data_IF_347524416212
#
_entry.id   IF_347524416212
#
_cell.length_a   1.000
_cell.length_b   1.000
_cell.length_c   1.000
_cell.angle_alpha   90.00
_cell.angle_beta   90.00
_cell.angle_gamma   90.00
#
_symmetry.space_group_name_H-M   'P 1'
#
loop_
_entity.id
_entity.type
_entity.pdbx_description
1 polymer ?
#
# COMPACT_ATOMS: atom_id res chain seq x y z
N UNK A 1 12.82 -14.89 36.71
CA UNK A 1 13.26 -15.17 35.80
C UNK A 1 13.49 -15.64 34.99
N UNK A 2 14.44 -15.81 35.11
CA UNK A 2 14.74 -17.00 34.78
C UNK A 2 13.61 -17.58 33.08
N UNK A 3 12.62 -18.10 33.96
CA UNK A 3 11.61 -18.71 33.02
C UNK A 3 11.32 -17.85 31.98
N UNK A 4 11.55 -16.38 31.76
CA UNK A 4 11.37 -15.30 30.92
C UNK A 4 12.61 -15.70 29.51
N UNK A 5 13.55 -16.05 30.09
CA UNK A 5 14.71 -16.12 29.24
C UNK A 5 14.59 -17.49 28.15
N UNK A 6 13.97 -18.55 28.94
CA UNK A 6 13.10 -19.59 27.79
C UNK A 6 12.40 -18.87 27.03
N UNK A 7 11.30 -18.67 27.45
CA UNK A 7 10.29 -17.90 26.70
C UNK A 7 10.88 -17.09 25.27
N UNK A 8 11.80 -16.20 25.71
CA UNK A 8 11.99 -15.33 24.84
C UNK A 8 12.63 -16.23 23.70
N UNK A 9 13.56 -17.40 23.97
CA UNK A 9 13.91 -18.48 23.31
C UNK A 9 13.23 -18.80 22.28
N UNK A 10 12.08 -19.57 22.66
CA UNK A 10 11.49 -20.08 21.94
C UNK A 10 10.54 -20.00 21.02
N UNK A 11 9.75 -19.70 21.57
CA UNK A 11 8.73 -19.41 20.46
C UNK A 11 8.72 -18.63 19.55
N UNK A 12 9.49 -17.30 20.40
CA UNK A 12 9.52 -16.25 19.52
C UNK A 12 10.01 -16.26 18.37
N UNK A 13 10.71 -16.79 17.94
CA UNK A 13 11.39 -17.13 16.30
C UNK A 13 9.96 -17.26 15.15
N UNK A 14 9.16 -17.61 15.97
CA UNK A 14 8.02 -18.63 14.93
C UNK A 14 7.26 -17.14 14.39
N UNK A 15 7.23 -16.30 15.32
CA UNK A 15 6.40 -15.36 15.76
C UNK A 15 6.85 -13.83 15.14
N UNK A 16 7.19 -13.38 14.37
CA UNK A 16 7.56 -12.24 14.00
C UNK A 16 6.56 -11.36 13.50
N UNK A 17 5.74 -12.23 13.31
CA UNK A 17 4.81 -11.91 12.31
C UNK A 17 3.30 -11.93 12.86
N UNK A 18 3.84 -12.62 14.01
CA UNK A 18 2.50 -12.22 14.93
C UNK A 18 2.12 -11.02 15.01
N UNK A 19 2.72 -9.76 14.79
CA UNK A 19 2.61 -8.62 15.31
C UNK A 19 2.46 -7.63 13.85
N UNK A 20 2.83 -8.21 12.89
CA UNK A 20 2.61 -7.65 11.71
C UNK A 20 1.40 -7.42 11.15
N UNK A 21 1.04 -6.40 10.39
CA UNK A 21 -0.34 -6.22 9.73
C UNK A 21 0.17 -6.08 8.34
N UNK A 22 0.01 -6.72 7.39
CA UNK A 22 -0.08 -7.00 5.93
C UNK A 22 -0.67 -6.19 4.65
N UNK A 23 -0.16 -5.27 3.84
CA UNK A 23 -1.15 -4.66 3.37
C UNK A 23 -0.69 -4.88 1.93
N UNK A 24 -1.68 -5.37 1.02
CA UNK A 24 -1.50 -5.32 -0.42
C UNK A 24 -1.80 -4.38 -1.00
N UNK A 25 -0.99 -3.29 -2.02
CA UNK A 25 -1.69 -2.49 -2.77
C UNK A 25 -1.01 -2.10 -3.89
N UNK A 26 -2.03 -1.88 -4.92
CA UNK A 26 -2.33 -1.39 -5.76
C UNK A 26 -2.70 0.00 -6.86
N UNK A 27 -2.04 0.35 -7.53
CA UNK A 27 -2.44 1.38 -8.64
C UNK A 27 -1.83 1.77 -9.98
N UNK A 28 -3.10 1.81 -10.80
CA UNK A 28 -3.07 2.42 -12.10
C UNK A 28 -3.45 3.07 -12.50
N UNK A 29 -3.27 3.60 -14.38
CA UNK A 29 -3.81 4.50 -14.81
C UNK A 29 -4.56 3.68 -16.24
N UNK A 30 -5.56 4.16 -16.72
CA UNK A 30 -5.90 3.95 -17.77
C UNK A 30 -5.62 4.77 -19.02
N UNK A 31 -4.87 4.54 -19.75
CA UNK A 31 -3.85 5.64 -20.44
C UNK A 31 -2.72 6.16 -19.15
N UNK A 32 -1.65 6.86 -19.36
CA UNK A 32 -0.97 7.14 -18.57
C UNK A 32 0.02 8.23 -18.72
N UNK A 33 -0.60 9.81 -18.63
CA UNK A 33 -1.68 9.37 -17.64
C UNK A 33 -3.05 9.32 -18.35
N UNK A 34 -3.81 8.97 -16.87
CA UNK A 34 -5.24 9.10 -17.91
C UNK A 34 -6.30 8.48 -16.20
N UNK A 35 -7.07 8.22 -16.51
CA UNK A 35 -8.33 7.73 -15.55
C UNK A 35 -7.99 6.60 -14.50
N UNK A 36 -7.42 7.33 -13.48
CA UNK A 36 -6.53 6.42 -11.89
C UNK A 36 -6.97 5.82 -10.76
N UNK A 37 -6.88 5.42 -10.35
CA UNK A 37 -7.18 4.34 -8.90
C UNK A 37 -6.04 3.88 -8.34
N UNK A 38 -6.61 3.13 -7.00
CA UNK A 38 -6.20 1.96 -5.82
C UNK A 38 -6.75 1.75 -5.36
N UNK A 39 -6.51 0.64 -5.52
CA UNK A 39 -6.60 -0.59 -4.13
C UNK A 39 -6.10 -0.48 -3.58
N UNK A 40 -6.62 -1.51 -2.13
CA UNK A 40 -5.53 -2.25 -1.13
C UNK A 40 -6.34 -2.70 0.21
N UNK A 41 -5.62 -3.95 0.32
CA UNK A 41 -6.25 -4.14 1.21
C UNK A 41 -5.51 -4.91 1.96
N UNK A 42 -6.01 -4.67 3.50
CA UNK A 42 -5.00 -4.88 4.93
C UNK A 42 -5.63 -6.16 5.64
N UNK A 43 -4.62 -6.69 5.83
CA UNK A 43 -4.74 -8.28 6.71
C UNK A 43 -4.05 -7.63 8.15
N UNK A 44 -4.75 -8.33 9.14
CA UNK A 44 -4.51 -8.37 10.84
C UNK A 44 -2.96 -9.11 10.80
N UNK A 45 -2.35 -9.43 12.03
CA UNK A 45 -1.63 -10.43 12.42
C UNK A 45 -1.80 -11.86 12.09
N UNK A 46 -3.17 -12.23 12.33
CA UNK A 46 -4.01 -13.10 12.07
C UNK A 46 -4.21 -13.42 10.24
N UNK A 47 -4.28 -12.65 9.92
CA UNK A 47 -4.60 -13.08 8.58
C UNK A 47 -5.82 -12.55 7.84
N UNK A 48 -6.65 -12.32 8.79
CA UNK A 48 -8.03 -11.43 8.73
C UNK A 48 -7.85 -9.91 7.96
N UNK A 49 -8.43 -10.20 6.88
CA UNK A 49 -8.82 -8.81 6.83
C UNK A 49 -9.63 -8.08 7.45
N UNK A 50 -9.21 -6.75 7.19
CA UNK A 50 -9.55 -5.24 8.52
C UNK A 50 -9.78 -4.47 7.76
N UNK A 51 -9.41 -4.17 6.41
CA UNK A 51 -9.56 -3.17 5.61
C UNK A 51 -9.56 -3.53 3.59
N UNK A 52 -10.50 -2.31 3.23
CA UNK A 52 -10.30 -2.95 1.73
C UNK A 52 -10.57 -1.42 1.37
N UNK A 53 -9.64 -1.14 0.48
CA UNK A 53 -9.83 0.17 0.08
C UNK A 53 -10.00 0.28 -1.33
N UNK A 54 -10.90 1.14 -2.01
CA UNK A 54 -10.34 1.19 -3.59
C UNK A 54 -11.07 2.74 -4.16
N UNK A 55 -10.12 3.60 -4.70
CA UNK A 55 -10.51 5.02 -4.47
C UNK A 55 -10.76 5.20 -5.93
N UNK A 56 -10.84 6.29 -6.88
CA UNK A 56 -10.95 6.87 -8.07
C UNK A 56 -9.81 8.30 -7.80
N UNK A 57 -8.78 8.25 -8.27
CA UNK A 57 -8.01 9.49 -8.62
C UNK A 57 -8.29 10.76 -9.27
N UNK A 58 -9.00 10.59 -10.36
CA UNK A 58 -9.46 11.69 -11.82
C UNK A 58 -7.98 10.76 -12.32
N UNK A 59 -7.05 12.06 -13.25
CA UNK A 59 -6.32 11.71 -14.51
C UNK A 59 -5.24 11.73 -13.58
N UNK A 60 -4.42 10.79 -13.58
CA UNK A 60 -3.52 10.64 -12.94
C UNK A 60 -1.97 9.81 -13.73
N UNK A 61 -1.05 9.32 -13.42
CA UNK A 61 -0.15 8.77 -14.29
C UNK A 61 -0.17 7.05 -13.25
N UNK A 62 0.46 6.49 -13.68
CA UNK A 62 0.38 5.11 -13.27
C UNK A 62 1.06 5.19 -11.65
N UNK A 63 2.28 5.49 -11.70
CA UNK A 63 3.19 5.89 -10.61
C UNK A 63 2.61 6.98 -9.49
N UNK A 64 1.69 8.06 -9.82
CA UNK A 64 1.11 8.90 -8.69
C UNK A 64 0.03 7.73 -8.00
N UNK A 65 -0.71 6.88 -8.76
CA UNK A 65 -1.62 5.93 -8.37
C UNK A 65 -1.00 4.89 -7.43
N UNK A 66 0.16 4.31 -7.67
CA UNK A 66 0.92 3.78 -6.80
C UNK A 66 0.93 4.00 -5.30
N UNK A 67 1.69 5.28 -5.59
CA UNK A 67 1.93 6.18 -4.21
C UNK A 67 0.76 6.28 -3.27
N UNK A 68 -0.72 6.67 -4.27
CA UNK A 68 -1.77 7.14 -3.63
C UNK A 68 -2.25 5.98 -2.77
N UNK A 69 -2.07 4.66 -3.19
CA UNK A 69 -2.05 3.59 -2.49
C UNK A 69 -1.38 3.57 -1.38
N UNK A 70 -0.16 3.30 -1.02
CA UNK A 70 1.38 3.47 -0.33
C UNK A 70 0.20 4.66 1.04
N UNK A 71 0.27 5.57 -0.24
CA UNK A 71 -0.20 6.71 1.30
C UNK A 71 -1.23 6.38 2.01
N UNK A 72 -2.42 5.80 1.53
CA UNK A 72 -3.58 5.08 2.29
C UNK A 72 -3.11 4.16 2.96
N UNK A 73 -2.82 3.30 3.06
CA UNK A 73 -2.60 1.89 3.65
C UNK A 73 -1.16 2.87 4.95
N UNK A 74 -0.20 3.21 4.81
CA UNK A 74 0.14 3.87 5.94
C UNK A 74 -0.70 5.23 6.80
N UNK A 75 -1.31 5.61 6.64
CA UNK A 75 -2.08 6.61 7.09
C UNK A 75 -3.19 5.56 7.83
N UNK A 76 -3.80 4.35 7.30
CA UNK A 76 -4.49 3.50 8.02
C UNK A 76 -4.32 2.85 9.28
N UNK A 77 -2.78 2.42 8.86
CA UNK A 77 -1.91 1.90 9.85
C UNK A 77 -1.48 2.82 11.26
N UNK A 78 -1.52 3.46 10.77
CA UNK A 78 -1.39 4.53 11.91
C UNK A 78 -2.42 5.51 12.43
N UNK A 79 -3.48 5.49 11.99
CA UNK A 79 -4.78 6.10 12.40
C UNK A 79 -5.82 4.80 13.54
N UNK A 80 -5.14 3.39 12.85
CA UNK A 80 -5.31 2.34 13.90
C UNK A 80 -4.67 1.46 14.63
N UNK A 81 -3.37 2.18 14.59
CA UNK A 81 -2.15 1.46 15.88
C UNK A 81 -1.77 0.43 15.36
N UNK A 82 -1.41 0.08 14.12
CA UNK A 82 -1.08 -0.96 13.48
C UNK A 82 0.29 -0.32 13.48
N UNK A 83 0.93 -0.87 14.32
CA UNK A 83 2.77 -0.37 14.52
C UNK A 83 3.41 -1.29 13.72
N UNK A 84 3.36 -2.29 12.99
CA UNK A 84 4.52 -3.12 12.30
C UNK A 84 3.56 -3.41 11.40
N UNK A 85 3.96 -2.70 10.06
CA UNK A 85 3.21 -3.00 8.69
C UNK A 85 4.01 -2.98 7.30
N UNK A 86 3.75 -4.27 6.96
CA UNK A 86 4.40 -4.83 5.44
C UNK A 86 3.94 -4.47 4.58
N UNK A 87 4.28 -3.65 3.33
CA UNK A 87 3.85 -3.80 2.49
C UNK A 87 4.23 -4.16 0.67
N UNK A 88 3.05 -4.79 0.60
CA UNK A 88 3.20 -6.06 -0.56
C UNK A 88 2.82 -5.08 -1.82
N UNK A 89 3.41 -5.02 -3.03
CA UNK A 89 3.51 -4.09 -4.32
C UNK A 89 3.75 -4.76 -4.89
N UNK A 90 3.12 -4.62 -6.46
CA UNK A 90 3.69 -4.89 -7.46
C UNK A 90 4.96 -4.36 -8.53
N UNK A 91 4.66 -2.81 -7.57
CA UNK A 91 5.58 -1.54 -8.24
C UNK A 91 6.32 -2.18 -8.29
N UNK A 92 7.68 -2.51 -8.82
CA UNK A 92 9.20 -2.20 -8.11
C UNK A 92 9.83 -1.33 -7.43
N UNK A 93 9.53 -0.23 -8.77
CA UNK A 93 10.21 0.94 -8.91
C UNK A 93 9.64 1.21 -7.84
N UNK A 94 8.39 1.73 -7.25
CA UNK A 94 7.71 1.96 -5.95
C UNK A 94 9.00 1.79 -4.79
N UNK A 95 8.91 0.05 -4.88
CA UNK A 95 9.54 -0.83 -3.59
C UNK A 95 10.96 -0.06 -3.42
N UNK A 96 11.50 -0.54 -5.02
CA UNK A 96 12.98 -0.09 -4.79
C UNK A 96 13.04 1.80 -4.37
N UNK A 97 12.63 2.71 -4.58
CA UNK A 97 12.52 4.38 -3.98
C UNK A 97 12.08 4.02 -2.54
N UNK A 98 11.66 3.64 -2.29
CA UNK A 98 10.74 3.01 -0.90
C UNK A 98 12.03 2.74 0.30
N UNK A 99 12.92 1.72 -0.31
CA UNK A 99 13.94 1.16 0.24
C UNK A 99 15.76 1.98 0.06
N UNK A 100 15.78 3.23 -1.34
CA UNK A 100 16.41 3.88 -0.80
C UNK A 100 17.22 3.10 -2.44
N UNK A 101 17.10 1.90 -3.04
CA UNK A 101 17.61 1.79 -3.95
C UNK A 101 17.81 2.21 -5.46
N UNK A 102 16.56 2.97 -5.42
CA UNK A 102 16.60 4.14 -6.21
C UNK A 102 15.88 5.58 -6.39
N UNK A 103 16.51 6.48 -6.87
CA UNK A 103 16.32 7.94 -6.62
C UNK A 103 14.71 8.29 -7.34
N UNK A 104 14.08 9.12 -6.75
CA UNK A 104 12.52 9.60 -7.07
C UNK A 104 13.27 11.17 -7.83
N UNK A 105 13.21 10.95 -9.27
CA UNK A 105 13.38 11.57 -10.31
C UNK A 105 12.40 12.91 -10.59
N UNK A 106 10.92 12.44 -10.24
CA UNK A 106 9.91 12.75 -10.85
C UNK A 106 9.81 14.25 -9.79
N UNK A 107 9.50 14.80 -10.42
CA UNK A 107 9.09 16.27 -9.46
C UNK A 107 7.58 16.33 -8.82
N UNK A 108 6.90 15.39 -9.75
CA UNK A 108 5.31 14.90 -9.43
C UNK A 108 5.12 13.78 -8.65
N UNK A 109 6.32 12.96 -8.02
CA UNK A 109 6.22 11.97 -7.31
C UNK A 109 6.86 12.47 -5.97
N UNK A 110 7.69 13.13 -5.68
CA UNK A 110 8.65 13.56 -5.08
C UNK A 110 8.14 13.59 -3.76
N UNK A 111 7.22 14.73 -4.04
CA UNK A 111 5.93 15.20 -2.89
C UNK A 111 5.39 13.53 -1.96
N UNK A 112 4.96 12.68 -3.32
CA UNK A 112 4.24 11.55 -2.29
C UNK A 112 5.31 10.95 -1.91
N UNK A 113 6.51 10.32 -2.65
CA UNK A 113 7.56 9.65 -1.74
C UNK A 113 7.70 10.24 -0.49
N UNK A 114 8.10 11.46 -0.28
CA UNK A 114 8.51 12.46 0.69
C UNK A 114 7.43 11.87 1.86
N UNK A 115 6.63 12.64 1.88
CA UNK A 115 5.06 12.18 2.73
C UNK A 115 5.07 10.46 3.09
N UNK A 116 5.60 9.05 1.92
CA UNK A 116 5.46 8.11 2.69
C UNK A 116 6.24 7.65 3.09
N UNK A 117 7.46 8.68 3.33
CA UNK A 117 8.52 8.51 4.34
C UNK A 117 8.40 8.73 5.93
N UNK A 118 7.67 9.71 5.70
CA UNK A 118 7.42 10.84 7.07
C UNK A 118 6.33 9.65 7.70
N UNK A 119 5.13 9.51 6.81
CA UNK A 119 4.46 8.22 7.39
C UNK A 119 4.70 7.03 7.92
N UNK A 120 5.78 6.26 6.72
CA UNK A 120 6.08 5.37 7.50
C UNK A 120 7.66 5.29 8.79
N UNK A 121 8.11 6.14 9.17
CA UNK A 121 9.06 6.68 9.89
C UNK A 121 8.14 6.83 11.32
N UNK A 122 6.75 7.13 11.18
CA UNK A 122 5.94 7.19 12.79
C UNK A 122 5.24 5.83 13.26
N UNK A 123 5.75 4.68 11.99
CA UNK A 123 5.52 2.97 12.67
C UNK A 123 6.66 2.46 13.11
N UNK A 124 6.38 1.83 14.50
CA UNK A 124 7.45 1.10 14.80
C UNK A 124 8.49 0.35 13.63
N UNK A 125 7.84 -0.81 12.87
CA UNK A 125 8.53 -1.22 11.94
C UNK A 125 7.92 -1.03 10.65
N UNK A 126 8.57 -0.92 9.69
CA UNK A 126 7.81 -1.13 8.23
C UNK A 126 9.04 -1.54 6.92
N UNK A 127 8.16 -2.27 6.46
CA UNK A 127 8.98 -3.20 5.56
C UNK A 127 7.98 -3.25 4.05
N UNK A 128 8.74 -3.17 2.83
CA UNK A 128 8.21 -3.09 1.66
C UNK A 128 8.92 -4.43 0.79
N UNK A 129 7.76 -4.74 0.00
CA UNK A 129 8.78 -5.83 -0.59
C UNK A 129 7.44 -6.31 -2.05
N UNK A 130 8.36 -6.40 -2.74
CA UNK A 130 7.68 -6.80 -3.76
C UNK A 130 7.31 -8.08 -4.67
N UNK A 131 6.53 -8.17 -4.98
CA UNK A 131 5.47 -9.29 -5.69
C UNK A 131 5.51 -9.03 -7.21
N UNK A 132 5.03 -10.25 -7.98
CA UNK A 132 4.65 -10.50 -9.43
C UNK A 132 3.05 -10.30 -9.00
N UNK A 133 2.65 -9.39 -10.10
CA UNK A 133 1.22 -9.23 -10.35
C UNK A 133 0.57 -10.34 -9.79
N UNK A 134 0.66 -11.26 -10.26
CA UNK A 134 -0.17 -12.62 -9.66
C UNK A 134 -0.30 -12.70 -8.42
N UNK A 135 0.57 -12.27 -7.52
CA UNK A 135 0.38 -12.12 -5.68
C UNK A 135 -0.27 -11.55 -5.66
N UNK A 136 -0.84 -10.09 -6.09
CA UNK A 136 -1.68 -8.96 -5.66
C UNK A 136 -2.88 -8.46 -6.28
N UNK A 137 -3.41 -9.74 -6.53
CA UNK A 137 -4.81 -9.96 -7.06
C UNK A 137 -6.02 -8.67 -6.81
N UNK A 138 -6.10 -8.90 -5.57
CA UNK A 138 -7.03 -8.69 -4.78
C UNK A 138 -7.23 -6.72 -4.95
N UNK A 139 -5.93 -6.67 -4.39
CA UNK A 139 -5.68 -4.89 -4.38
C UNK A 139 -5.50 -4.42 -5.63
N UNK A 140 -5.40 -5.46 -7.15
CA UNK A 140 -5.67 -5.36 -8.50
C UNK A 140 -7.17 -5.05 -8.62
N UNK A 141 -7.76 -5.96 -8.53
CA UNK A 141 -9.52 -5.72 -8.43
C UNK A 141 -9.63 -4.82 -7.96
N UNK A 142 -9.46 -4.28 -7.03
CA UNK A 142 -10.14 -2.99 -6.23
C UNK A 142 -9.63 -2.11 -6.73
N UNK A 143 -8.69 -2.05 -7.17
CA UNK A 143 -7.81 -0.72 -8.14
C UNK A 143 -8.54 -0.33 -9.30
N UNK A 144 -8.97 -1.76 -10.23
CA UNK A 144 -10.04 -1.63 -11.38
C UNK A 144 -11.27 -1.41 -10.92
N UNK A 145 -11.82 -1.78 -10.00
CA UNK A 145 -13.27 -1.26 -9.49
C UNK A 145 -13.54 0.27 -9.26
N UNK A 146 -12.15 1.04 -8.85
CA UNK A 146 -11.56 2.21 -8.67
C UNK A 146 -12.51 2.90 -9.41
N UNK A 147 -11.45 2.52 -10.82
CA UNK A 147 -11.22 3.27 -12.14
C UNK A 147 -12.58 2.67 -12.86
N UNK A 148 -13.20 1.74 -12.96
CA UNK A 148 -14.44 1.50 -13.94
C UNK A 148 -15.38 2.15 -13.49
N UNK A 149 -15.97 2.59 -12.13
CA UNK A 149 -16.78 3.56 -11.35
C UNK A 149 -16.64 4.93 -11.76
N UNK A 150 -15.30 5.11 -11.60
CA UNK A 150 -15.03 6.49 -12.19
C UNK A 150 -15.17 7.41 -13.68
N UNK A 151 -14.70 6.05 -14.52
CA UNK A 151 -14.70 6.40 -15.96
C UNK A 151 -15.95 6.21 -15.61
N UNK A 152 -17.15 5.37 -15.20
CA UNK A 152 -18.44 5.54 -15.64
C UNK A 152 -19.31 6.72 -15.04
N UNK A 153 -18.68 7.13 -13.92
CA UNK A 153 -19.53 8.01 -13.15
C UNK A 153 -19.06 9.44 -14.39
N UNK A 154 -18.14 9.14 -14.91
CA UNK A 154 -17.60 10.97 -15.24
C UNK A 154 -18.43 10.53 -17.05
N UNK A 155 -18.80 9.53 -17.51
CA UNK A 155 -19.60 9.59 -18.57
C UNK A 155 -21.06 9.99 -18.43
N UNK A 156 -21.32 9.39 -17.51
CA UNK A 156 -22.68 9.86 -17.56
C UNK A 156 -23.25 11.10 -16.81
N UNK A 157 -22.56 11.63 -16.43
CA UNK A 157 -22.88 12.93 -15.81
C UNK A 157 -23.15 13.76 -17.35
N UNK A 158 -24.84 14.74 -16.96
CA UNK A 158 -25.13 15.26 -17.96
C UNK A 158 -24.01 16.51 -18.52
N UNK A 159 -24.10 16.83 -19.84
CA UNK A 159 -23.34 17.92 -19.61
C UNK A 159 -23.97 19.25 -19.25
N UNK A 160 -23.02 19.95 -18.83
CA UNK A 160 -23.82 21.20 -17.76
C UNK A 160 -24.51 21.91 -18.05
#
# INVERSE_FOLDING_TARGET
MTGNLFESLEPTPAKPSAHWFTAHCDGGARGNPGPSGYGAVIEDPKGQTVARMSQFLGIQTNNYAEYSGLLAVLEWAIANGAKHLRVISDSELMVKQMKGQYKVKSPGLRPLWEEAKRRAARLDRFEMRHTLRGGNKEADSLANEAMDKGMKKATSQPEG
#
